data_IF_038608749004
#
_entry.id   IF_038608749004
#
_cell.length_a   1.000
_cell.length_b   1.000
_cell.length_c   1.000
_cell.angle_alpha   90.00
_cell.angle_beta   90.00
_cell.angle_gamma   90.00
#
_symmetry.space_group_name_H-M   'P 1'
#
loop_
_entity.id
_entity.type
_entity.pdbx_description
1 polymer ?
#
# COMPACT_ATOMS: atom_id res chain seq x y z
N UNK A 1 2.69 -28.72 -6.64
CA UNK A 1 2.67 -28.28 -8.07
C UNK A 1 2.95 -26.76 -7.50
N UNK A 2 3.74 -25.72 -8.14
CA UNK A 2 3.29 -24.31 -7.92
C UNK A 2 2.21 -23.62 -8.51
N UNK A 3 1.66 -23.13 -7.23
CA UNK A 3 0.29 -22.46 -8.21
C UNK A 3 1.14 -21.00 -9.20
N UNK A 4 0.26 -21.34 -10.51
CA UNK A 4 0.07 -20.29 -11.61
C UNK A 4 -0.76 -19.62 -11.32
N UNK A 5 -0.24 -17.82 -11.01
CA UNK A 5 -1.08 -16.52 -10.54
C UNK A 5 -0.95 -15.74 -12.03
N UNK A 6 -2.10 -15.91 -12.57
CA UNK A 6 -2.11 -15.06 -13.88
C UNK A 6 -2.25 -13.39 -13.37
N UNK A 7 -2.02 -12.50 -13.87
CA UNK A 7 -1.32 -11.38 -14.07
C UNK A 7 -2.71 -10.68 -14.49
N UNK A 8 -3.72 -9.90 -13.90
CA UNK A 8 -4.80 -9.43 -14.20
C UNK A 8 -5.00 -8.05 -13.31
N UNK A 9 -6.38 -6.96 -13.30
CA UNK A 9 -6.75 -5.83 -12.51
C UNK A 9 -6.80 -6.23 -11.49
N UNK A 10 -6.51 -7.47 -10.46
CA UNK A 10 -6.58 -7.47 -9.16
C UNK A 10 -8.50 -7.03 -8.54
N UNK A 11 -9.10 -7.84 -9.06
CA UNK A 11 -10.51 -6.78 -8.55
C UNK A 11 -10.76 -6.98 -7.29
N UNK A 12 -10.25 -7.90 -6.71
CA UNK A 12 -10.28 -8.33 -5.02
C UNK A 12 -9.36 -7.71 -4.28
N UNK A 13 -8.36 -6.89 -4.87
CA UNK A 13 -7.71 -5.81 -3.92
C UNK A 13 -8.44 -4.96 -3.28
N UNK A 14 -8.11 -4.29 -2.02
CA UNK A 14 -9.31 -3.03 -1.66
C UNK A 14 -8.15 -2.04 -2.20
N UNK A 15 -8.67 -1.25 -3.13
CA UNK A 15 -7.75 -0.76 -4.11
C UNK A 15 -8.73 0.82 -3.96
N UNK A 16 -9.07 1.07 -2.86
CA UNK A 16 -9.89 2.41 -2.76
C UNK A 16 -8.85 3.60 -2.97
N UNK A 17 -9.00 4.85 -3.64
CA UNK A 17 -7.96 6.03 -3.99
C UNK A 17 -9.25 7.34 -2.94
N UNK A 18 -10.10 6.87 -1.89
CA UNK A 18 -10.66 8.43 -1.23
C UNK A 18 -10.91 9.31 -2.15
N UNK A 19 -11.18 9.56 -3.52
CA UNK A 19 -11.57 11.00 -4.27
C UNK A 19 -13.39 11.46 -3.73
N UNK A 20 -12.89 12.70 -3.49
CA UNK A 20 -13.25 13.60 -2.65
C UNK A 20 -14.17 13.18 -1.49
N UNK A 21 -13.47 12.24 -0.44
CA UNK A 21 -13.59 11.76 0.87
C UNK A 21 -12.46 11.81 1.96
N UNK A 22 -10.78 12.22 1.17
CA UNK A 22 -10.16 12.52 1.53
C UNK A 22 -9.98 13.61 3.04
N UNK A 23 -10.37 14.68 3.16
CA UNK A 23 -10.68 15.27 4.14
C UNK A 23 -11.88 14.71 5.50
N UNK A 24 -13.05 14.23 4.75
CA UNK A 24 -13.98 12.98 5.75
C UNK A 24 -12.83 12.05 6.46
N UNK A 25 -12.23 11.21 5.67
CA UNK A 25 -11.01 10.32 6.55
C UNK A 25 -10.57 10.44 6.91
N UNK A 26 -9.93 11.77 6.96
CA UNK A 26 -8.51 12.22 7.76
C UNK A 26 -8.88 12.41 9.30
N UNK A 27 -10.18 13.00 9.17
CA UNK A 27 -11.29 12.97 10.74
C UNK A 27 -11.11 11.18 11.06
N UNK A 28 -11.88 10.53 10.47
CA UNK A 28 -12.11 9.56 11.00
C UNK A 28 -11.05 8.26 10.90
N UNK A 29 -9.49 8.65 10.50
CA UNK A 29 -8.38 7.33 10.07
C UNK A 29 -7.86 7.28 11.60
N UNK A 30 -8.06 8.16 12.59
CA UNK A 30 -6.94 8.19 14.23
C UNK A 30 -7.64 7.43 15.08
N UNK A 31 -9.60 6.93 14.69
CA UNK A 31 -10.18 6.61 15.74
C UNK A 31 -10.20 4.83 14.84
N UNK A 32 -10.11 4.71 13.56
CA UNK A 32 -10.13 3.40 12.90
C UNK A 32 -9.07 2.87 13.20
N UNK A 33 -8.01 3.71 13.14
CA UNK A 33 -6.44 3.02 13.40
C UNK A 33 -6.54 2.52 14.80
N UNK A 34 -7.09 3.28 15.86
CA UNK A 34 -6.91 2.90 17.24
C UNK A 34 -7.73 1.63 17.73
N UNK A 35 -9.07 1.20 17.02
CA UNK A 35 -9.24 0.32 16.47
C UNK A 35 -8.86 -0.97 15.81
N UNK A 36 -8.49 -0.51 15.08
CA UNK A 36 -7.27 -2.06 14.21
C UNK A 36 -6.32 -2.40 15.17
N UNK A 37 -5.89 -1.17 15.93
CA UNK A 37 -4.22 -1.85 16.69
C UNK A 37 -4.98 -2.42 17.86
N UNK A 38 -6.48 -2.47 18.51
CA UNK A 38 -6.83 -2.84 19.66
C UNK A 38 -6.83 -4.41 19.50
N UNK A 39 -6.74 -4.49 17.98
CA UNK A 39 -7.04 -6.70 17.81
C UNK A 39 -5.94 -7.10 16.75
N UNK A 40 -5.23 -5.93 16.46
CA UNK A 40 -3.70 -6.54 15.53
C UNK A 40 -2.85 -6.37 16.52
N UNK A 41 -2.00 -6.87 17.48
CA UNK A 41 -0.85 -6.91 18.02
C UNK A 41 0.50 -6.19 17.32
N UNK A 42 0.48 -6.75 16.20
CA UNK A 42 1.82 -6.59 15.28
C UNK A 42 1.57 -5.40 14.51
N UNK A 43 0.22 -4.45 14.40
CA UNK A 43 -0.01 -3.07 13.88
C UNK A 43 0.26 -2.03 15.26
N UNK A 44 -0.30 -2.24 16.18
CA UNK A 44 0.29 -1.88 17.39
C UNK A 44 1.90 -1.51 17.17
N UNK A 45 2.35 -2.83 17.42
CA UNK A 45 3.79 -2.79 17.93
C UNK A 45 5.07 -2.15 17.05
N UNK A 46 4.06 -2.21 15.72
CA UNK A 46 5.24 -1.47 14.89
C UNK A 46 5.30 0.07 14.35
N UNK A 47 3.47 0.53 14.56
CA UNK A 47 3.05 1.69 14.78
C UNK A 47 3.39 2.65 15.58
N UNK A 48 3.98 2.06 17.04
CA UNK A 48 4.33 2.29 18.34
C UNK A 48 5.72 2.65 18.25
N UNK A 49 6.93 1.43 17.70
CA UNK A 49 7.95 1.89 17.32
C UNK A 49 8.34 2.90 15.91
N UNK A 50 7.31 2.88 14.76
CA UNK A 50 7.45 3.66 14.26
C UNK A 50 7.20 5.30 14.49
N UNK A 51 6.84 5.72 15.18
CA UNK A 51 6.55 6.50 16.00
C UNK A 51 7.41 6.90 16.50
N UNK A 52 7.80 6.30 17.40
CA UNK A 52 8.91 6.73 17.89
C UNK A 52 10.39 7.31 17.47
N UNK A 53 10.73 6.47 16.18
CA UNK A 53 11.43 6.49 15.31
C UNK A 53 11.60 7.79 14.49
N UNK A 54 10.06 8.06 13.88
CA UNK A 54 9.86 9.55 13.03
C UNK A 54 9.74 10.65 13.59
N UNK A 55 10.00 10.73 15.35
CA UNK A 55 10.35 12.43 15.93
C UNK A 55 11.49 12.66 15.60
N UNK A 56 12.87 11.51 15.69
CA UNK A 56 14.13 11.84 15.01
C UNK A 56 13.71 12.37 13.63
N UNK A 57 13.31 11.42 12.74
CA UNK A 57 13.48 11.52 11.62
C UNK A 57 12.95 12.51 10.61
N UNK A 58 12.25 13.07 11.46
CA UNK A 58 11.54 14.03 10.70
C UNK A 58 12.21 15.73 11.01
N UNK A 59 13.14 15.93 11.99
CA UNK A 59 13.59 17.09 11.75
C UNK A 59 14.78 17.47 10.53
N UNK A 60 15.16 16.48 9.65
CA UNK A 60 15.82 16.88 8.76
C UNK A 60 15.11 16.48 7.42
N UNK A 61 13.60 16.31 7.49
CA UNK A 61 13.09 15.96 6.31
C UNK A 61 12.54 17.78 5.86
N UNK A 62 12.07 17.85 4.65
CA UNK A 62 11.38 19.32 4.03
C UNK A 62 10.00 18.01 3.58
N UNK A 63 8.76 18.37 4.19
CA UNK A 63 7.40 17.57 3.98
C UNK A 63 6.80 18.41 2.98
N UNK A 64 6.10 18.01 2.10
CA UNK A 64 5.21 18.91 1.18
C UNK A 64 4.20 19.10 1.84
N UNK A 65 3.44 20.12 1.49
CA UNK A 65 2.59 21.00 2.50
C UNK A 65 1.26 19.87 2.66
N UNK A 66 0.43 19.87 3.97
CA UNK A 66 -0.23 19.06 4.07
C UNK A 66 -0.41 17.76 4.49
N UNK A 67 1.34 17.23 4.62
CA UNK A 67 1.70 15.78 4.81
C UNK A 67 1.76 16.01 6.45
N UNK A 68 1.35 14.94 7.09
CA UNK A 68 0.62 14.90 8.68
C UNK A 68 2.03 13.42 9.15
N UNK A 69 2.06 13.84 10.18
CA UNK A 69 3.41 12.61 11.17
C UNK A 69 2.39 11.08 10.70
N UNK A 70 1.50 11.05 10.87
CA UNK A 70 0.39 9.93 10.53
C UNK A 70 0.80 9.66 9.19
N UNK A 71 1.31 10.10 8.12
CA UNK A 71 1.33 9.93 6.90
C UNK A 71 2.74 9.04 6.70
N UNK A 72 3.90 9.49 7.29
CA UNK A 72 5.29 9.56 7.43
C UNK A 72 5.57 7.90 8.60
N UNK A 73 4.71 7.75 9.70
CA UNK A 73 4.83 6.73 10.40
C UNK A 73 4.35 5.36 9.40
N UNK A 74 3.20 5.95 8.65
CA UNK A 74 2.65 4.96 7.97
C UNK A 74 3.39 4.45 6.74
N UNK A 75 3.97 5.29 6.00
CA UNK A 75 5.07 5.44 4.89
C UNK A 75 6.42 3.82 6.39
N UNK A 76 7.15 4.09 7.06
CA UNK A 76 7.90 3.63 7.83
C UNK A 76 7.73 2.23 8.29
N UNK A 77 6.24 2.19 8.64
CA UNK A 77 5.32 0.99 9.20
C UNK A 77 5.61 -0.18 7.83
N UNK A 78 4.85 0.69 6.90
CA UNK A 78 4.71 0.12 5.39
C UNK A 78 6.48 -0.60 4.91
N UNK A 79 7.25 0.03 5.02
CA UNK A 79 8.60 -0.24 4.53
C UNK A 79 9.50 -0.84 5.41
N UNK A 80 8.71 -1.07 6.82
CA UNK A 80 10.22 -1.78 7.81
C UNK A 80 10.16 -3.10 7.47
N UNK A 81 10.57 -3.59 6.78
CA UNK A 81 11.07 -4.86 6.20
C UNK A 81 11.62 -6.22 7.56
N UNK A 82 12.32 -5.36 8.62
CA UNK A 82 12.47 -6.19 9.57
C UNK A 82 11.19 -6.39 10.72
N UNK A 83 10.07 -6.36 10.52
CA UNK A 83 9.13 -6.41 11.15
C UNK A 83 7.92 -7.56 10.58
N UNK A 84 7.11 -7.91 11.26
CA UNK A 84 6.05 -9.55 10.38
C UNK A 84 4.61 -8.75 9.87
N UNK A 85 4.64 -7.73 10.29
CA UNK A 85 3.66 -6.76 9.96
C UNK A 85 4.19 -6.57 8.32
N UNK A 86 5.22 -6.31 7.37
CA UNK A 86 5.93 -6.04 6.23
C UNK A 86 4.93 -7.31 5.56
N UNK A 87 5.67 -8.63 6.07
CA UNK A 87 4.82 -9.84 5.18
C UNK A 87 3.18 -9.87 5.23
N UNK A 88 2.83 -9.44 6.48
CA UNK A 88 1.36 -9.78 6.55
C UNK A 88 1.01 -8.71 5.53
N UNK A 89 1.31 -7.60 5.10
CA UNK A 89 0.66 -6.41 4.58
C UNK A 89 0.48 -6.64 3.07
N UNK A 90 2.23 -7.52 3.11
CA UNK A 90 2.35 -7.77 1.47
C UNK A 90 2.51 -9.63 1.09
N UNK A 91 1.58 -10.19 1.53
CA UNK A 91 1.44 -11.32 1.62
C UNK A 91 1.98 -12.19 0.22
N UNK A 92 2.10 -10.84 -0.75
CA UNK A 92 2.11 -11.73 -1.98
C UNK A 92 3.43 -10.92 -3.02
N UNK A 93 4.12 -9.99 -1.82
CA UNK A 93 5.35 -9.55 -2.51
C UNK A 93 6.76 -9.97 -1.97
N UNK A 94 7.47 -10.16 -2.53
CA UNK A 94 8.99 -10.18 -2.81
C UNK A 94 10.08 -9.16 -2.55
N UNK A 95 10.14 -8.59 -1.78
CA UNK A 95 11.08 -8.16 -1.37
C UNK A 95 11.84 -7.75 -0.05
N UNK A 96 12.86 -8.41 -0.04
CA UNK A 96 13.36 -9.08 1.06
C UNK A 96 14.61 -7.99 2.15
N UNK A 97 14.83 -6.95 1.06
CA UNK A 97 15.98 -6.08 1.73
C UNK A 97 16.17 -4.53 1.66
N UNK A 98 16.04 -4.02 2.72
CA UNK A 98 16.61 -2.42 2.69
C UNK A 98 17.66 -1.77 1.76
N UNK A 99 18.01 -2.87 1.33
CA UNK A 99 19.29 -1.59 0.24
C UNK A 99 18.45 -1.29 -0.93
N UNK A 100 17.43 -1.97 -1.38
CA UNK A 100 16.45 -2.27 -2.56
C UNK A 100 15.74 -0.49 -3.17
N UNK A 101 16.21 0.09 -2.67
CA UNK A 101 15.50 1.84 -3.28
C UNK A 101 14.01 1.35 -3.24
N UNK A 102 12.98 1.05 -2.43
CA UNK A 102 11.77 0.41 -2.64
C UNK A 102 11.05 1.59 -2.95
N UNK A 103 10.03 1.59 -4.52
CA UNK A 103 9.31 2.25 -4.67
C UNK A 103 8.14 1.81 -4.14
N UNK A 104 7.27 2.50 -3.62
CA UNK A 104 6.04 2.45 -3.26
C UNK A 104 5.25 3.01 -4.96
N UNK A 105 4.57 1.80 -5.31
CA UNK A 105 3.48 2.09 -6.41
C UNK A 105 1.91 2.08 -6.11
N UNK A 106 1.17 2.57 -5.88
CA UNK A 106 -0.69 2.92 -5.88
C UNK A 106 -1.08 1.21 -6.47
N UNK A 107 -2.00 0.67 -6.14
CA UNK A 107 -2.56 -0.37 -6.25
C UNK A 107 -3.75 -0.12 -7.31
N UNK A 108 -4.06 0.75 -7.40
CA UNK A 108 -4.90 1.45 -8.48
C UNK A 108 -4.13 2.04 -9.59
N UNK A 109 -2.88 1.85 -10.17
CA UNK A 109 -2.28 2.35 -10.80
C UNK A 109 -2.31 0.78 -12.24
N UNK A 110 -2.83 1.57 -13.51
CA UNK A 110 -2.62 0.32 -14.31
C UNK A 110 -1.27 0.48 -15.18
N UNK A 111 -0.57 -1.08 -15.21
CA UNK A 111 -0.09 -0.92 -16.46
C UNK A 111 -0.11 -1.97 -17.56
N UNK A 112 0.85 -1.44 -18.87
CA UNK A 112 0.56 -2.43 -20.12
C UNK A 112 1.65 -3.23 -20.10
N UNK A 113 1.53 -4.98 -20.17
CA UNK A 113 2.37 -5.43 -20.24
C UNK A 113 3.14 -5.24 -22.01
N UNK A 114 4.43 -5.15 -22.30
CA UNK A 114 4.47 -4.52 -23.01
C UNK A 114 5.86 -5.56 -23.70
N UNK A 115 6.09 -6.60 -22.47
CA UNK A 115 7.06 -7.70 -23.15
C UNK A 115 7.20 -8.90 -22.07
N UNK A 116 6.88 -9.94 -22.65
CA UNK A 116 7.07 -11.17 -21.93
C UNK A 116 8.16 -11.62 -22.37
N UNK A 117 9.01 -12.78 -21.49
CA UNK A 117 10.18 -14.18 -21.77
C UNK A 117 10.15 -15.12 -20.78
N UNK A 118 10.11 -16.31 -21.55
CA UNK A 118 10.70 -17.13 -20.06
C UNK A 118 11.63 -17.68 -20.49
N UNK A 119 12.74 -18.21 -19.75
CA UNK A 119 14.06 -18.75 -19.41
C UNK A 119 13.94 -19.44 -18.48
N UNK A 120 13.37 -21.16 -19.15
CA UNK A 120 13.54 -22.39 -18.10
C UNK A 120 12.72 -22.10 -16.99
N UNK A 121 12.93 -21.89 -15.11
CA UNK A 121 12.34 -21.38 -14.52
C UNK A 121 12.21 -20.02 -14.54
N UNK A 122 12.81 -18.88 -15.18
CA UNK A 122 12.60 -17.30 -14.91
C UNK A 122 11.68 -17.01 -15.44
N UNK A 123 10.55 -16.36 -15.45
CA UNK A 123 9.78 -15.44 -15.93
C UNK A 123 10.38 -14.08 -15.90
N UNK A 124 10.64 -13.53 -16.94
CA UNK A 124 10.77 -11.71 -17.08
C UNK A 124 9.46 -11.36 -17.70
N UNK A 125 8.93 -10.19 -17.01
CA UNK A 125 7.65 -9.46 -17.68
C UNK A 125 8.23 -7.77 -17.34
N UNK A 126 8.12 -7.13 -18.69
CA UNK A 126 8.19 -6.00 -18.64
C UNK A 126 6.87 -4.77 -18.81
N UNK A 127 6.45 -4.05 -17.97
CA UNK A 127 5.78 -3.20 -17.10
C UNK A 127 5.53 -1.95 -17.66
N UNK A 128 4.66 -1.57 -18.38
CA UNK A 128 4.86 0.06 -18.86
C UNK A 128 3.43 1.03 -17.87
N UNK A 129 3.55 1.86 -17.28
CA UNK A 129 2.81 2.91 -16.71
C UNK A 129 1.90 3.63 -17.92
N UNK A 130 0.93 3.27 -17.59
CA UNK A 130 -0.57 3.07 -18.96
C UNK A 130 -0.81 4.41 -18.66
N UNK A 131 -0.44 5.14 -17.77
CA UNK A 131 -1.27 6.68 -17.11
C UNK A 131 -2.34 6.31 -16.75
N UNK A 132 -3.18 5.69 -16.10
CA UNK A 132 -4.73 5.63 -15.69
C UNK A 132 -4.53 4.28 -14.68
N UNK A 133 -5.66 4.78 -14.14
CA UNK A 133 -6.21 4.10 -12.81
C UNK A 133 -7.36 3.29 -12.69
N UNK A 134 -7.38 2.55 -11.83
CA UNK A 134 -8.92 1.15 -11.87
C UNK A 134 -8.43 1.33 -10.48
N UNK A 135 -9.74 1.64 -9.97
CA UNK A 135 -10.48 1.14 -8.66
C UNK A 135 -11.95 0.81 -8.56
N UNK A 136 -11.73 -0.25 -8.07
CA UNK A 136 -13.46 -0.54 -7.70
C UNK A 136 -13.86 0.11 -5.99
N UNK A 137 -13.37 0.43 -5.01
CA UNK A 137 -13.56 0.97 -4.16
C UNK A 137 -13.33 2.46 -4.18
N UNK A 138 -14.30 3.18 -3.80
CA UNK A 138 -14.16 4.54 -3.22
C UNK A 138 -14.53 4.82 -1.84
N UNK A 139 -13.80 5.50 -0.97
CA UNK A 139 -14.64 5.88 0.78
C UNK A 139 -15.13 4.96 1.41
N UNK A 140 -14.55 3.63 1.50
CA UNK A 140 -15.28 2.42 1.80
C UNK A 140 -15.86 2.58 3.17
N UNK A 141 -14.75 3.11 3.96
CA UNK A 141 -15.36 3.43 5.30
C UNK A 141 -15.78 4.55 5.78
N UNK A 142 -16.43 4.89 4.75
CA UNK A 142 -17.80 5.51 5.04
C UNK A 142 -19.11 5.55 3.97
N UNK A 143 -19.03 3.84 4.03
CA UNK A 143 -20.09 3.63 3.14
C UNK A 143 -20.09 3.32 1.58
N UNK A 144 -18.92 3.17 1.20
CA UNK A 144 -18.68 3.23 -0.30
C UNK A 144 -18.74 1.79 -0.16
N UNK A 145 -20.06 1.29 -1.54
CA UNK A 145 -19.67 0.40 -1.71
C UNK A 145 -18.57 -0.75 -3.39
N UNK A 146 -18.23 -1.97 -3.38
CA UNK A 146 -17.25 -2.29 -4.21
C UNK A 146 -18.03 -2.24 -5.93
N UNK A 147 -17.81 -1.52 -6.51
CA UNK A 147 -17.91 -1.69 -7.88
C UNK A 147 -17.76 -2.77 -8.33
N UNK A 148 -18.61 -3.33 -9.82
CA UNK A 148 -18.97 -4.26 -10.52
C UNK A 148 -17.62 -4.20 -11.60
N UNK A 149 -17.27 -2.90 -11.91
CA UNK A 149 -16.25 -2.46 -12.76
C UNK A 149 -15.51 -1.49 -12.38
N UNK A 150 -13.93 -1.55 -12.81
CA UNK A 150 -13.23 -0.30 -11.59
C UNK A 150 -13.55 0.82 -12.74
N UNK A 151 -12.95 2.12 -12.08
CA UNK A 151 -13.59 3.68 -12.51
C UNK A 151 -11.91 4.65 -12.09
N UNK A 152 -11.51 4.82 -12.90
CA UNK A 152 -10.53 6.00 -13.18
C UNK A 152 -11.14 7.18 -12.59
#
# INVERSE_FOLDING_TARGET
AVPILPLGLAPDTFDDTYVGCAEEMEEKAAPLLKEEMAHHALLRESWEAAQETWEDKRRGLTLPPGFKAQNGIAIMVYTNSSNTLYWELNQAAFSVFPKEREVLIPPHEVFLVTRFSQDGAQSLVTLWSYNQTCSHFNCAYLGGEKRRGCVS
#
